data_IF_834104524213
#
_entry.id   IF_834104524213
#
_cell.length_a   1.000
_cell.length_b   1.000
_cell.length_c   1.000
_cell.angle_alpha   90.00
_cell.angle_beta   90.00
_cell.angle_gamma   90.00
#
_symmetry.space_group_name_H-M   'P 1'
#
loop_
_entity.id
_entity.type
_entity.pdbx_description
1 polymer ?
#
# COMPACT_ATOMS: atom_id res chain seq x y z
N UNK A 1 7.67 -22.55 0.44
CA UNK A 1 6.96 -21.92 1.48
C UNK A 1 6.69 -20.32 0.45
N UNK A 2 5.00 -20.40 0.79
CA UNK A 2 4.51 -19.54 0.24
C UNK A 2 5.30 -17.81 0.13
N UNK A 3 5.63 -17.10 -0.41
CA UNK A 3 5.58 -15.69 -0.67
C UNK A 3 4.93 -15.15 1.12
N UNK A 4 3.98 -15.75 0.81
CA UNK A 4 2.96 -14.80 2.04
C UNK A 4 3.46 -15.47 3.43
N UNK A 5 3.86 -16.88 3.83
CA UNK A 5 4.69 -17.18 4.61
C UNK A 5 5.71 -16.37 4.93
N UNK A 6 6.79 -16.43 4.15
CA UNK A 6 8.21 -15.68 4.10
C UNK A 6 8.06 -14.15 4.43
N UNK A 7 6.81 -13.71 3.99
CA UNK A 7 6.12 -11.89 4.40
C UNK A 7 6.05 -12.13 5.91
N UNK A 8 5.26 -12.78 6.27
CA UNK A 8 4.35 -13.35 7.91
C UNK A 8 6.45 -13.22 8.86
N UNK A 9 6.43 -13.95 8.25
CA UNK A 9 7.96 -14.14 9.41
C UNK A 9 8.78 -12.65 9.04
N UNK A 10 9.19 -12.14 7.85
CA UNK A 10 9.56 -10.48 7.83
C UNK A 10 9.48 -9.96 9.17
N UNK A 11 7.60 -9.92 8.73
CA UNK A 11 7.19 -9.00 9.60
C UNK A 11 6.75 -8.82 11.41
N UNK A 12 7.32 -10.37 11.71
CA UNK A 12 7.18 -11.20 12.88
C UNK A 12 8.65 -10.66 13.35
N UNK A 13 9.62 -10.01 12.53
CA UNK A 13 11.23 -9.76 12.67
C UNK A 13 11.18 -8.04 13.28
N UNK A 14 10.35 -7.28 12.35
CA UNK A 14 10.30 -6.07 12.70
C UNK A 14 9.44 -5.35 13.56
N UNK A 15 8.75 -6.61 14.48
CA UNK A 15 8.33 -6.40 15.66
C UNK A 15 8.65 -6.19 16.84
N UNK A 16 10.03 -6.78 16.84
CA UNK A 16 10.69 -7.06 17.62
C UNK A 16 12.07 -5.57 18.17
N UNK A 17 12.17 -4.94 17.38
CA UNK A 17 12.92 -3.47 17.61
C UNK A 17 12.09 -2.60 18.34
N UNK A 18 12.37 -2.02 19.45
CA UNK A 18 12.09 -0.86 20.02
C UNK A 18 12.72 0.05 19.60
N UNK A 19 11.81 1.26 18.66
CA UNK A 19 12.07 2.50 17.98
C UNK A 19 11.33 3.17 19.04
N UNK A 20 12.19 3.02 20.49
CA UNK A 20 11.72 4.28 21.41
C UNK A 20 12.71 4.80 21.96
N UNK A 21 14.08 4.97 21.69
CA UNK A 21 14.82 5.79 21.98
C UNK A 21 14.85 7.35 21.56
N UNK A 22 14.10 8.27 20.88
CA UNK A 22 14.20 9.06 20.08
C UNK A 22 13.39 10.16 19.60
N UNK A 23 11.61 9.66 20.55
CA UNK A 23 10.66 10.86 20.49
C UNK A 23 10.56 11.93 21.14
N UNK A 24 11.01 13.16 20.96
CA UNK A 24 10.68 14.43 21.84
C UNK A 24 9.10 14.67 20.84
N UNK A 25 8.28 14.55 22.03
CA UNK A 25 7.01 14.44 21.76
C UNK A 25 6.43 15.90 20.92
N UNK A 26 6.50 15.76 19.66
CA UNK A 26 5.26 16.02 18.90
C UNK A 26 3.77 16.10 19.10
N UNK A 27 3.51 16.72 19.71
CA UNK A 27 2.11 16.03 20.12
C UNK A 27 1.38 16.74 18.33
N UNK A 28 0.01 15.58 18.50
CA UNK A 28 -0.19 15.54 17.20
C UNK A 28 -1.36 17.17 17.17
N UNK A 29 -1.13 18.06 16.48
CA UNK A 29 -1.49 19.00 15.87
C UNK A 29 -2.85 18.55 14.79
N UNK A 30 -4.28 18.79 15.04
CA UNK A 30 -5.12 18.99 13.92
C UNK A 30 -5.77 18.07 13.82
N UNK A 31 -7.05 17.78 14.60
CA UNK A 31 -8.49 16.80 14.66
C UNK A 31 -8.23 16.02 13.01
N UNK A 32 -8.13 17.03 12.15
CA UNK A 32 -7.94 15.75 10.47
C UNK A 32 -7.55 15.17 10.65
N UNK A 33 -6.17 14.40 10.86
CA UNK A 33 -5.59 13.38 10.82
C UNK A 33 -6.58 12.27 11.67
N UNK A 34 -6.85 12.79 13.01
CA UNK A 34 -7.53 11.47 13.76
C UNK A 34 -8.42 11.16 12.73
N UNK A 35 -9.24 11.82 11.95
CA UNK A 35 -10.70 11.52 11.67
C UNK A 35 -10.24 10.62 10.48
N UNK A 36 -9.53 11.06 9.83
CA UNK A 36 -9.08 10.19 8.56
C UNK A 36 -8.55 8.79 8.94
N UNK A 37 -7.57 8.92 10.25
CA UNK A 37 -7.25 7.49 10.77
C UNK A 37 -8.44 6.78 10.93
N UNK A 38 -9.84 7.74 11.83
CA UNK A 38 -10.93 6.75 11.82
C UNK A 38 -11.65 6.21 10.98
N UNK A 39 -11.38 6.88 9.51
CA UNK A 39 -12.50 6.85 8.35
C UNK A 39 -11.39 5.19 7.82
N UNK A 40 -9.81 5.12 7.87
CA UNK A 40 -9.53 4.25 7.39
C UNK A 40 -9.18 3.29 8.51
N UNK A 41 -9.52 2.90 9.24
CA UNK A 41 -10.03 1.54 10.42
C UNK A 41 -10.94 1.35 10.31
N UNK A 42 -12.49 2.09 10.45
CA UNK A 42 -13.65 1.86 9.60
C UNK A 42 -14.05 1.17 8.42
N UNK A 43 -13.28 1.69 7.40
CA UNK A 43 -12.65 0.64 6.39
C UNK A 43 -12.23 -0.59 6.07
N UNK A 44 -11.30 -0.55 7.28
CA UNK A 44 -10.62 -1.73 7.47
C UNK A 44 -11.29 -3.20 7.89
N UNK A 45 -12.25 -2.77 9.07
CA UNK A 45 -13.39 -3.48 10.15
C UNK A 45 -14.47 -3.93 8.73
N UNK A 46 -14.70 -3.02 7.68
CA UNK A 46 -16.01 -3.59 6.68
C UNK A 46 -14.54 -4.83 6.03
N UNK A 47 -13.92 -4.74 5.40
CA UNK A 47 -13.11 -5.51 4.32
C UNK A 47 -13.00 -7.09 5.58
N UNK A 48 -12.37 -7.08 7.12
CA UNK A 48 -11.96 -7.94 7.74
C UNK A 48 -13.60 -8.62 7.77
N UNK A 49 -14.84 -7.67 7.58
CA UNK A 49 -15.88 -8.70 8.29
C UNK A 49 -16.58 -9.23 6.49
N UNK A 50 -15.88 -8.89 5.47
CA UNK A 50 -15.75 -9.34 3.95
C UNK A 50 -15.28 -10.52 3.86
N UNK A 51 -14.19 -10.70 4.37
CA UNK A 51 -13.14 -11.87 4.12
C UNK A 51 -13.51 -12.88 5.54
N UNK A 52 -14.54 -12.30 6.55
CA UNK A 52 -15.04 -13.35 7.62
C UNK A 52 -16.18 -14.36 7.17
N UNK A 53 -16.75 -13.49 5.61
CA UNK A 53 -18.23 -14.50 5.71
C UNK A 53 -17.37 -14.90 4.26
N UNK A 54 -16.62 -14.72 3.34
CA UNK A 54 -15.65 -15.26 2.65
C UNK A 54 -14.89 -16.53 3.10
N UNK A 55 -14.27 -16.15 4.55
CA UNK A 55 -13.90 -17.41 5.41
C UNK A 55 -14.80 -18.75 5.53
N UNK A 56 -15.85 -18.38 5.77
CA UNK A 56 -16.91 -19.29 6.53
C UNK A 56 -17.70 -19.79 5.13
N UNK A 57 -17.65 -19.34 4.04
CA UNK A 57 -18.01 -20.03 2.87
C UNK A 57 -17.28 -21.17 2.43
N UNK A 58 -15.88 -20.58 2.53
CA UNK A 58 -15.02 -21.68 1.88
C UNK A 58 -14.50 -22.66 2.44
N UNK A 59 -14.59 -22.88 4.60
CA UNK A 59 -14.80 -23.73 5.51
C UNK A 59 -16.52 -24.77 4.89
N UNK A 60 -17.12 -24.25 4.39
CA UNK A 60 -18.24 -25.18 4.01
C UNK A 60 -17.98 -25.48 2.87
N UNK A 61 -17.54 -25.36 1.84
CA UNK A 61 -17.38 -25.92 0.17
C UNK A 61 -16.31 -27.10 0.91
N UNK A 62 -14.93 -26.21 1.62
CA UNK A 62 -14.26 -27.26 1.94
C UNK A 62 -14.93 -28.78 2.17
N UNK A 63 -15.52 -28.39 3.37
CA UNK A 63 -16.30 -29.83 4.11
C UNK A 63 -17.59 -30.82 3.16
N UNK A 64 -17.99 -29.94 2.22
CA UNK A 64 -18.97 -30.41 1.17
C UNK A 64 -18.11 -31.13 -0.06
N UNK A 65 -16.99 -30.85 -0.45
CA UNK A 65 -15.76 -31.25 -1.48
C UNK A 65 -15.20 -32.70 -0.94
N UNK A 66 -14.99 -32.74 0.34
CA UNK A 66 -13.95 -33.68 1.10
C UNK A 66 -15.51 -34.77 1.32
N UNK A 67 -16.53 -34.57 1.41
CA UNK A 67 -17.43 -35.20 1.55
C UNK A 67 -17.71 -36.02 -0.01
N UNK A 68 -17.54 -35.33 -0.60
CA UNK A 68 -17.70 -36.22 -2.38
C UNK A 68 -16.23 -36.80 -2.86
N UNK A 69 -15.21 -36.61 -1.85
CA UNK A 69 -14.24 -37.26 -2.27
C UNK A 69 -14.01 -38.68 -1.85
N UNK A 70 -15.08 -38.64 -0.10
CA UNK A 70 -14.83 -40.30 0.19
C UNK A 70 -15.97 -40.71 -0.61
N UNK A 71 -17.09 -39.96 -1.05
CA UNK A 71 -17.79 -40.83 -0.92
C UNK A 71 -17.57 -41.74 -2.96
N UNK A 72 -16.73 -40.55 -3.52
CA UNK A 72 -16.48 -41.02 -4.90
C UNK A 72 -15.43 -42.26 -4.56
N UNK A 73 -14.57 -42.37 -3.58
CA UNK A 73 -13.75 -43.62 -3.13
C UNK A 73 -14.45 -44.85 -2.99
N UNK A 74 -15.49 -44.51 -2.08
CA UNK A 74 -16.62 -45.89 -1.73
C UNK A 74 -17.05 -46.43 -2.89
N UNK A 75 -17.43 -45.56 -4.39
CA UNK A 75 -18.26 -45.89 -5.05
C UNK A 75 -17.13 -47.03 -6.36
N UNK A 76 -15.46 -46.64 -5.77
CA UNK A 76 -14.72 -46.86 -6.46
C UNK A 76 -14.27 -46.03 -7.91
N UNK A 77 -14.59 -44.73 -7.43
CA UNK A 77 -14.81 -44.39 -8.82
C UNK A 77 -13.22 -43.12 -8.39
N UNK A 78 -12.29 -44.00 -8.71
CA UNK A 78 -11.01 -43.23 -8.38
C UNK A 78 -10.72 -41.76 -9.63
N UNK A 79 -11.37 -41.76 -10.96
CA UNK A 79 -11.19 -40.36 -11.73
C UNK A 79 -11.88 -39.38 -10.80
N UNK A 80 -13.13 -39.86 -10.68
CA UNK A 80 -14.21 -38.79 -9.38
C UNK A 80 -13.60 -38.37 -8.41
N UNK A 81 -13.01 -39.33 -7.42
CA UNK A 81 -12.02 -38.87 -6.11
C UNK A 81 -10.62 -37.72 -6.31
N UNK A 82 -10.08 -38.55 -7.54
CA UNK A 82 -9.17 -37.49 -7.96
C UNK A 82 -9.40 -36.49 -8.69
N UNK A 83 -10.61 -35.85 -9.16
CA UNK A 83 -10.76 -34.86 -9.41
C UNK A 83 -11.47 -33.80 -8.68
N UNK A 84 -12.06 -34.44 -7.44
CA UNK A 84 -12.65 -33.38 -6.31
C UNK A 84 -11.38 -33.30 -5.30
N UNK A 85 -10.57 -33.52 -4.97
CA UNK A 85 -9.73 -33.90 -4.55
C UNK A 85 -8.69 -33.01 -4.57
N UNK A 86 -8.43 -32.22 -6.18
CA UNK A 86 -7.71 -31.18 -6.68
C UNK A 86 -8.32 -29.97 -6.68
N UNK A 87 -9.82 -30.26 -6.39
CA UNK A 87 -10.77 -28.82 -6.44
C UNK A 87 -10.87 -28.68 -4.90
N UNK A 88 -10.68 -29.81 -3.85
CA UNK A 88 -10.27 -29.33 -2.89
C UNK A 88 -8.76 -28.78 -2.31
N UNK A 89 -7.90 -29.65 -2.96
CA UNK A 89 -6.79 -28.41 -2.69
C UNK A 89 -6.44 -27.19 -3.35
N UNK A 90 -6.73 -26.60 -4.28
CA UNK A 90 -7.22 -25.45 -4.60
C UNK A 90 -8.05 -24.75 -3.60
N UNK A 91 -8.86 -25.37 -2.83
CA UNK A 91 -9.92 -24.40 -1.77
C UNK A 91 -9.25 -23.94 -1.01
N UNK A 92 -8.15 -24.97 -0.70
CA UNK A 92 -7.47 -24.88 0.73
C UNK A 92 -6.35 -23.84 0.46
N UNK A 93 -5.90 -23.85 -0.74
CA UNK A 93 -4.77 -22.95 -1.11
C UNK A 93 -5.49 -21.10 -0.84
N UNK A 94 -6.41 -21.08 -1.48
CA UNK A 94 -7.60 -19.82 -1.92
C UNK A 94 -8.06 -19.31 0.23
N UNK A 95 -8.16 -20.62 0.85
CA UNK A 95 -8.77 -20.56 2.29
C UNK A 95 -7.51 -20.07 3.02
N UNK A 96 -6.12 -20.49 2.68
CA UNK A 96 -4.61 -20.15 3.41
C UNK A 96 -5.09 -18.05 3.11
N UNK A 97 -5.01 -18.24 1.84
CA UNK A 97 -4.43 -16.63 1.52
C UNK A 97 -5.80 -15.83 2.13
N UNK A 98 -6.79 -16.10 2.30
CA UNK A 98 -8.05 -15.47 2.96
C UNK A 98 -7.50 -14.87 4.43
N UNK A 99 -7.34 -16.34 5.02
CA UNK A 99 -6.48 -16.29 6.34
C UNK A 99 -5.32 -15.33 6.31
N UNK A 100 -4.78 -15.25 5.92
CA UNK A 100 -3.55 -14.69 6.34
C UNK A 100 -3.76 -13.05 5.56
N UNK A 101 -4.83 -13.11 5.19
CA UNK A 101 -5.03 -11.55 4.47
C UNK A 101 -5.45 -11.08 5.95
N UNK A 102 -6.72 -12.06 6.65
CA UNK A 102 -7.53 -11.07 7.86
C UNK A 102 -6.25 -11.12 8.76
N UNK A 103 -5.55 -11.67 8.84
CA UNK A 103 -4.81 -11.74 10.42
C UNK A 103 -3.84 -10.36 9.48
N UNK A 104 -3.31 -9.94 8.80
CA UNK A 104 -2.73 -8.73 8.29
C UNK A 104 -3.59 -7.60 8.47
N UNK A 105 -5.18 -7.75 8.17
CA UNK A 105 -5.66 -6.09 8.08
C UNK A 105 -6.15 -6.63 10.10
N UNK A 106 -6.24 -7.15 10.72
CA UNK A 106 -6.13 -6.96 12.19
C UNK A 106 -4.87 -6.36 12.34
N UNK A 107 -3.64 -6.61 11.98
CA UNK A 107 -2.89 -6.38 12.49
C UNK A 107 -2.31 -4.50 12.17
N UNK A 108 -2.87 -4.31 11.33
CA UNK A 108 -3.05 -2.94 10.24
C UNK A 108 -4.05 -2.22 11.32
N UNK A 109 -5.19 -2.87 11.41
CA UNK A 109 -6.23 -2.13 12.82
C UNK A 109 -5.88 -1.60 13.92
N UNK A 110 -5.04 -2.96 14.45
CA UNK A 110 -4.36 -2.95 16.14
C UNK A 110 -2.87 -1.59 15.86
N UNK A 111 -2.06 -1.78 15.05
CA UNK A 111 -0.85 -0.65 14.91
C UNK A 111 -1.88 1.09 14.58
N UNK A 112 -2.82 1.10 14.04
CA UNK A 112 -3.69 2.48 13.74
C UNK A 112 -4.72 2.93 15.25
N UNK A 113 -4.48 1.71 16.21
CA UNK A 113 -5.32 2.20 17.18
C UNK A 113 -4.01 3.20 18.34
N UNK A 114 -3.05 1.92 17.79
CA UNK A 114 -1.68 2.51 18.75
C UNK A 114 -1.84 3.99 18.12
N UNK A 115 -1.70 4.44 17.12
CA UNK A 115 -0.88 5.68 16.76
C UNK A 115 -2.11 6.42 16.93
N UNK A 116 -3.99 6.45 17.13
CA UNK A 116 -4.81 7.18 17.44
C UNK A 116 -4.31 7.37 19.03
N UNK A 117 -4.25 6.45 19.65
CA UNK A 117 -4.18 6.66 21.17
C UNK A 117 -2.81 7.20 21.58
N UNK A 118 -1.73 6.57 21.65
CA UNK A 118 -0.55 7.10 21.77
C UNK A 118 0.50 8.22 21.31
N UNK A 119 -0.85 8.65 19.55
CA UNK A 119 0.68 9.75 19.54
C UNK A 119 1.29 9.73 18.80
N UNK A 120 1.88 8.04 18.82
CA UNK A 120 3.47 7.98 18.15
C UNK A 120 3.33 8.41 16.99
N UNK A 121 4.74 8.87 15.93
CA UNK A 121 4.91 9.41 14.77
C UNK A 121 4.08 8.68 13.65
N UNK A 122 3.26 9.29 13.26
CA UNK A 122 2.37 8.87 11.73
C UNK A 122 3.39 8.61 10.46
N UNK A 123 4.30 8.84 10.21
CA UNK A 123 5.59 8.65 9.71
C UNK A 123 5.83 6.94 10.15
N UNK A 124 5.30 6.35 10.94
CA UNK A 124 5.40 5.40 11.38
C UNK A 124 4.17 3.98 10.69
N UNK A 125 3.20 4.69 9.93
CA UNK A 125 2.65 4.65 9.24
C UNK A 125 3.05 3.64 8.12
N UNK A 126 3.95 3.94 7.39
CA UNK A 126 4.42 3.38 6.24
C UNK A 126 4.49 1.74 6.48
N UNK A 127 4.42 1.33 6.95
CA UNK A 127 4.86 -0.25 7.27
C UNK A 127 3.30 -0.73 7.50
N UNK A 128 2.38 -0.15 7.70
CA UNK A 128 0.90 -0.56 7.40
C UNK A 128 0.50 -0.62 6.09
N UNK A 129 0.41 0.73 5.39
CA UNK A 129 0.47 0.73 3.87
C UNK A 129 1.30 -0.19 2.85
N UNK A 130 1.94 -0.68 3.02
CA UNK A 130 3.08 -1.99 2.57
C UNK A 130 2.27 -3.10 2.75
N UNK A 131 1.70 -3.64 4.04
CA UNK A 131 0.85 -4.69 4.21
C UNK A 131 -0.15 -4.98 3.35
N UNK A 132 -1.02 -3.49 3.38
CA UNK A 132 -2.48 -3.49 2.41
C UNK A 132 -2.05 -3.36 1.19
N UNK A 133 -1.03 -3.22 0.72
CA UNK A 133 -0.66 -3.22 -0.71
C UNK A 133 -0.27 -5.04 -1.13
N UNK A 134 0.31 -5.54 -0.52
CA UNK A 134 0.69 -6.60 -0.34
C UNK A 134 -0.68 -7.72 0.07
N UNK A 135 -1.69 -7.51 0.76
CA UNK A 135 -2.83 -8.19 0.84
C UNK A 135 -3.43 -8.26 -0.42
N UNK A 136 -3.94 -6.73 -1.37
CA UNK A 136 -4.07 -6.30 -2.35
C UNK A 136 -3.69 -7.28 -3.45
N UNK A 137 -2.33 -7.17 -3.66
CA UNK A 137 -1.73 -8.29 -4.85
C UNK A 137 -1.92 -9.69 -4.47
N UNK A 138 -2.51 -10.37 -3.07
CA UNK A 138 -3.00 -11.19 -2.56
C UNK A 138 -4.41 -12.35 -3.33
N UNK A 139 -4.87 -10.90 -2.90
CA UNK A 139 -6.37 -11.00 -3.44
C UNK A 139 -7.02 -11.29 -4.54
N UNK A 140 -5.93 -10.10 -5.84
CA UNK A 140 -6.46 -9.96 -6.91
C UNK A 140 -6.79 -11.56 -7.73
N UNK A 141 -6.43 -12.54 -7.27
CA UNK A 141 -6.55 -13.61 -7.44
C UNK A 141 -8.40 -14.68 -6.93
N UNK A 142 -7.95 -14.06 -6.01
CA UNK A 142 -9.07 -15.09 -5.02
C UNK A 142 -10.51 -14.33 -4.85
N UNK A 143 -10.58 -13.13 -4.54
CA UNK A 143 -11.17 -12.10 -3.93
C UNK A 143 -11.33 -10.68 -4.77
N UNK A 144 -11.62 -10.67 -6.16
CA UNK A 144 -11.20 -9.30 -6.64
C UNK A 144 -12.16 -8.08 -6.16
N UNK A 145 -13.19 -8.53 -5.81
CA UNK A 145 -14.18 -7.20 -5.11
C UNK A 145 -12.92 -6.67 -4.12
N UNK A 146 -12.81 -7.45 -3.14
CA UNK A 146 -12.10 -6.84 -2.12
C UNK A 146 -10.53 -6.35 -2.53
N UNK A 147 -10.08 -6.90 -3.49
CA UNK A 147 -8.97 -5.87 -3.93
C UNK A 147 -9.15 -4.22 -4.38
N UNK A 148 -10.30 -4.48 -5.14
CA UNK A 148 -10.47 -3.00 -5.07
C UNK A 148 -10.82 -1.84 -3.91
N UNK A 149 -11.78 -2.75 -3.13
CA UNK A 149 -11.82 -1.74 -1.91
C UNK A 149 -10.19 -1.49 -1.25
N UNK A 150 -9.40 -2.21 -1.00
CA UNK A 150 -8.18 -2.34 -0.60
C UNK A 150 -7.60 -1.53 -1.02
N UNK A 151 -7.65 -1.64 -2.73
CA UNK A 151 -6.80 -0.29 -3.56
C UNK A 151 -7.49 1.19 -2.71
N UNK A 152 -8.34 1.45 -2.90
CA UNK A 152 -9.16 2.80 -2.20
C UNK A 152 -8.49 2.67 -0.54
N UNK A 153 -8.31 2.08 0.14
CA UNK A 153 -7.95 2.46 1.28
C UNK A 153 -6.27 2.45 1.30
N UNK A 154 -5.54 1.52 0.31
CA UNK A 154 -4.27 1.78 0.57
C UNK A 154 -3.96 3.43 -0.15
N UNK A 155 -4.93 4.35 -0.88
CA UNK A 155 -4.69 5.32 -1.04
C UNK A 155 -4.76 6.78 0.03
N UNK A 156 -5.78 5.73 0.66
CA UNK A 156 -6.11 6.84 1.55
C UNK A 156 -5.16 6.75 2.76
N UNK A 157 -4.52 5.48 3.07
CA UNK A 157 -3.38 5.54 4.26
C UNK A 157 -2.72 6.60 3.47
N UNK A 158 -1.56 6.55 2.42
CA UNK A 158 -1.23 6.68 1.46
C UNK A 158 -0.69 8.40 1.55
N UNK A 159 -1.94 8.84 1.47
CA UNK A 159 -2.72 10.48 1.50
C UNK A 159 -1.95 10.84 2.99
N UNK A 160 -2.51 9.79 3.76
CA UNK A 160 -1.71 10.00 5.32
C UNK A 160 -0.96 10.26 5.79
N UNK A 161 0.30 9.09 5.22
CA UNK A 161 1.59 9.25 5.40
C UNK A 161 1.91 10.43 5.06
N UNK A 162 1.68 11.05 3.43
CA UNK A 162 2.49 11.56 2.67
C UNK A 162 2.20 13.57 4.03
N UNK A 163 0.83 13.39 4.27
CA UNK A 163 0.04 14.86 4.93
C UNK A 163 0.95 15.00 6.21
N UNK A 164 0.83 13.35 6.94
CA UNK A 164 1.59 13.69 8.08
C UNK A 164 3.53 13.96 7.91
N UNK A 165 3.36 13.76 6.92
CA UNK A 165 5.44 13.56 6.82
C UNK A 165 5.14 15.68 6.58
N UNK A 166 4.04 16.13 6.01
CA UNK A 166 4.44 17.58 5.66
C UNK A 166 4.05 18.36 7.28
N UNK A 167 3.07 17.60 7.53
CA UNK A 167 2.65 18.45 9.25
C UNK A 167 3.58 18.22 10.18
N UNK A 168 4.49 17.20 9.82
CA UNK A 168 5.62 16.89 10.75
C UNK A 168 7.17 17.55 10.72
N UNK A 169 6.93 18.17 9.29
CA UNK A 169 8.51 18.98 9.33
C UNK A 169 9.48 17.92 8.79
N UNK A 170 9.07 16.63 8.43
CA UNK A 170 9.91 14.98 8.33
C UNK A 170 9.47 15.06 6.84
N UNK A 171 10.45 15.31 5.41
CA UNK A 171 10.21 15.17 4.18
C UNK A 171 10.06 13.88 4.04
N UNK A 172 9.09 13.24 3.83
CA UNK A 172 8.95 11.57 3.57
C UNK A 172 9.40 11.67 1.81
N UNK A 173 10.59 11.22 1.82
CA UNK A 173 11.08 10.65 0.80
C UNK A 173 10.40 9.63 0.30
N UNK A 174 9.41 10.17 -0.65
CA UNK A 174 8.69 9.24 -1.78
C UNK A 174 9.81 8.69 -2.61
N UNK A 175 10.26 7.31 -2.61
CA UNK A 175 11.02 6.76 -3.41
C UNK A 175 9.99 6.29 -4.88
N UNK A 176 10.18 7.40 -6.54
CA UNK A 176 9.43 6.86 -7.23
C UNK A 176 10.27 5.18 -7.62
N UNK A 177 8.32 4.36 -8.11
CA UNK A 177 9.10 3.43 -9.19
C UNK A 177 9.30 3.59 -10.99
N UNK A 178 10.25 2.81 -10.95
CA UNK A 178 10.82 2.86 -11.88
C UNK A 178 9.83 3.37 -13.43
N UNK A 179 8.84 2.90 -13.70
CA UNK A 179 7.72 3.72 -14.26
C UNK A 179 7.30 5.08 -13.95
N UNK A 180 6.96 5.32 -12.74
CA UNK A 180 7.07 6.97 -11.87
C UNK A 180 7.91 7.37 -12.77
N UNK A 181 9.61 7.17 -12.05
CA UNK A 181 10.76 7.86 -12.67
C UNK A 181 10.60 8.36 -13.99
N UNK A 182 9.81 7.39 -15.21
CA UNK A 182 9.97 7.28 -16.94
C UNK A 182 9.26 8.54 -16.90
N UNK A 183 7.59 8.94 -16.27
CA UNK A 183 6.53 9.59 -16.07
C UNK A 183 7.09 10.69 -16.06
N UNK A 184 7.73 10.94 -14.98
CA UNK A 184 8.47 12.10 -14.12
C UNK A 184 9.71 12.80 -15.38
N UNK A 185 10.49 11.96 -15.89
CA UNK A 185 11.72 12.17 -16.76
C UNK A 185 10.24 12.73 -18.48
N UNK A 186 9.29 12.27 -18.37
CA UNK A 186 9.02 13.35 -19.91
C UNK A 186 8.04 14.19 -19.42
N UNK A 187 7.54 14.25 -18.33
CA UNK A 187 6.95 15.35 -17.65
C UNK A 187 8.04 16.38 -17.79
N UNK A 188 8.92 16.41 -17.12
CA UNK A 188 9.96 17.67 -16.81
C UNK A 188 10.67 17.92 -18.23
N UNK A 189 10.55 17.05 -19.55
CA UNK A 189 10.79 17.41 -20.57
C UNK A 189 9.87 18.58 -21.53
N UNK A 190 8.77 18.29 -21.02
CA UNK A 190 7.49 19.00 -21.64
C UNK A 190 7.48 20.30 -20.78
N UNK A 191 7.76 20.53 -19.51
CA UNK A 191 7.32 21.55 -18.35
C UNK A 191 8.68 22.17 -19.12
N UNK A 192 10.05 21.65 -19.63
CA UNK A 192 10.89 22.88 -20.25
C UNK A 192 11.09 23.20 -21.23
N UNK A 193 9.87 22.46 -22.47
CA UNK A 193 9.91 23.12 -23.53
C UNK A 193 8.95 24.31 -23.13
N UNK A 194 7.75 23.61 -22.60
CA UNK A 194 6.77 25.21 -22.10
C UNK A 194 7.62 26.81 -21.50
N UNK A 195 8.16 25.97 -20.62
CA UNK A 195 9.34 27.17 -20.04
C UNK A 195 10.02 28.25 -21.27
N UNK A 196 10.51 27.50 -22.27
CA UNK A 196 11.25 27.79 -23.53
C UNK A 196 10.63 28.66 -24.27
N UNK A 197 9.44 28.44 -24.51
CA UNK A 197 8.38 28.66 -25.46
C UNK A 197 7.97 30.05 -24.50
N UNK A 198 8.30 30.28 -23.40
CA UNK A 198 7.49 30.95 -22.46
C UNK A 198 8.53 32.62 -22.03
N UNK A 199 9.68 32.10 -22.28
CA UNK A 199 11.10 32.87 -22.49
C UNK A 199 10.83 34.47 -23.59
N UNK A 200 10.50 35.50 -23.15
CA UNK A 200 10.62 36.74 -24.28
C UNK A 200 11.93 36.91 -25.10
N UNK A 201 12.07 37.07 -26.44
CA UNK A 201 13.57 37.00 -26.94
C UNK A 201 13.87 38.88 -26.41
N UNK A 202 15.35 38.06 -25.89
CA UNK A 202 15.89 39.15 -25.21
C UNK A 202 16.51 40.21 -26.32
N UNK A 203 16.28 41.07 -26.74
CA UNK A 203 16.49 42.32 -28.15
C UNK A 203 18.13 41.98 -28.07
N UNK A 204 18.44 41.55 -29.02
CA UNK A 204 20.05 41.61 -29.68
C UNK A 204 19.93 43.24 -30.25
N UNK A 205 20.31 44.11 -28.91
CA UNK A 205 21.10 45.37 -29.61
C UNK A 205 22.27 45.93 -29.63
N UNK A 206 22.29 45.85 -31.25
CA UNK A 206 23.64 46.09 -31.78
C UNK A 206 25.24 46.58 -30.85
N UNK A 207 25.79 45.37 -30.51
CA UNK A 207 27.30 46.40 -30.34
C UNK A 207 27.60 47.18 -31.38
N UNK A 208 27.74 48.82 -31.34
CA UNK A 208 28.50 49.50 -31.57
C UNK A 208 29.60 50.40 -30.43
N UNK A 209 30.17 50.00 -30.81
CA UNK A 209 32.21 50.26 -30.05
C UNK A 209 32.44 51.54 -29.51
N UNK A 210 32.76 52.05 -28.94
CA UNK A 210 33.91 53.03 -28.09
C UNK A 210 34.60 52.88 -28.36
N UNK A 211 35.26 54.29 -28.77
CA UNK A 211 36.68 55.17 -28.38
C UNK A 211 36.18 56.40 -29.03
N UNK A 212 36.62 57.53 -28.31
CA UNK A 212 37.75 58.45 -27.77
C UNK A 212 37.89 59.63 -26.65
N UNK A 213 38.17 59.51 -25.86
CA UNK A 213 38.12 60.65 -24.91
C UNK A 213 39.74 60.85 -24.70
N UNK A 214 40.26 61.99 -25.70
CA UNK A 214 41.36 62.78 -25.16
C UNK A 214 41.42 63.84 -24.63
N UNK A 215 41.49 64.38 -23.60
CA UNK A 215 41.78 65.70 -22.79
C UNK A 215 43.10 66.30 -22.97
N UNK A 216 43.13 67.16 -22.88
CA UNK A 216 44.05 68.51 -22.03
C UNK A 216 44.92 68.95 -24.03
N UNK A 217 44.71 70.20 -23.82
CA UNK A 217 45.04 71.57 -23.70
C UNK A 217 44.55 72.48 -23.76
#
# INVERSE_FOLDING_TARGET
>A
MSRIEKFAKRWDKQLKEPIASKVRSLVIPDAPLKRKIDLAMNKLKLQLNKLDQVSTRLMERDRKIFEKVVEAFMKHETDRATLYANELAELRKMSKVILYSKLSLEKVLLRLGTIKEVGELVVAMAPAVDVIRNIKSSLSGVLPDAEQELSELSELLNSLVVEAGQATGQSVTLEATEEAQKILEEAMVVAEQKMKEKLPEVPTSGVSTSDKQKTIR
#
